data_IF_382668636110
#
_entry.id   IF_382668636110
#
_cell.length_a   1.000
_cell.length_b   1.000
_cell.length_c   1.000
_cell.angle_alpha   90.00
_cell.angle_beta   90.00
_cell.angle_gamma   90.00
#
_symmetry.space_group_name_H-M   'P 1'
#
loop_
_entity.id
_entity.type
_entity.pdbx_description
1 polymer ?
#
# COMPACT_ATOMS: atom_id res chain seq x y z
N UNK A 1 -0.04 15.42 5.14
CA UNK A 1 -1.70 15.61 4.71
C UNK A 1 -1.90 15.85 6.08
N UNK A 2 -1.76 14.45 7.39
CA UNK A 2 -2.94 14.48 8.38
C UNK A 2 -2.85 16.07 9.30
N UNK A 3 -1.91 17.26 9.55
CA UNK A 3 -2.03 18.37 9.90
C UNK A 3 -3.07 18.77 9.09
N UNK A 4 -2.98 18.54 7.27
CA UNK A 4 -4.18 19.70 6.69
C UNK A 4 -5.54 19.07 7.16
N UNK A 5 -5.86 17.88 7.27
CA UNK A 5 -7.05 17.14 6.69
C UNK A 5 -7.82 17.24 8.78
N UNK A 6 -6.89 17.64 10.05
CA UNK A 6 -6.94 18.09 11.55
C UNK A 6 -7.05 19.33 11.49
N UNK A 7 -6.94 20.33 10.59
CA UNK A 7 -6.87 21.45 10.47
C UNK A 7 -8.33 22.51 11.33
N UNK A 8 -8.53 23.00 12.49
CA UNK A 8 -9.40 23.62 13.08
C UNK A 8 -10.43 22.22 13.59
N UNK A 9 -9.51 21.45 13.87
CA UNK A 9 -10.87 20.22 14.45
C UNK A 9 -10.88 20.59 16.01
N UNK A 10 -12.32 20.61 16.81
CA UNK A 10 -12.89 21.05 17.96
C UNK A 10 -12.29 19.92 18.52
N UNK A 11 -12.02 18.58 18.42
CA UNK A 11 -11.93 17.64 19.19
C UNK A 11 -10.66 17.33 19.23
N UNK A 12 -9.30 17.84 18.24
CA UNK A 12 -8.10 17.98 18.91
C UNK A 12 -7.99 18.84 19.73
N UNK A 13 -8.72 20.09 20.21
CA UNK A 13 -8.65 21.15 20.72
C UNK A 13 -9.08 20.85 21.78
N UNK A 14 -9.96 20.26 22.09
CA UNK A 14 -10.78 19.18 23.64
C UNK A 14 -9.40 18.44 24.20
N UNK A 15 -8.86 18.09 23.47
CA UNK A 15 -7.62 17.23 24.21
C UNK A 15 -6.35 17.86 24.33
N UNK A 16 -6.05 19.47 23.95
CA UNK A 16 -4.60 20.27 24.69
C UNK A 16 -4.30 19.88 25.45
N UNK A 17 -5.24 19.25 26.76
CA UNK A 17 -4.90 19.17 28.34
C UNK A 17 -4.80 17.94 28.74
N UNK A 18 -4.59 16.90 27.87
CA UNK A 18 -5.46 15.50 27.97
C UNK A 18 -4.43 15.08 29.18
N UNK A 19 -4.58 14.40 29.88
CA UNK A 19 -4.44 13.66 31.11
C UNK A 19 -3.26 12.32 30.16
N UNK A 20 -3.80 11.72 29.26
CA UNK A 20 -2.99 10.21 28.33
C UNK A 20 -1.76 11.18 27.82
N UNK A 21 -1.00 10.12 28.36
CA UNK A 21 0.82 10.47 27.94
C UNK A 21 1.19 9.94 26.37
N UNK A 22 0.19 8.90 25.95
CA UNK A 22 0.52 8.47 24.52
C UNK A 22 -0.55 8.08 23.78
N UNK A 23 -0.91 8.10 22.55
CA UNK A 23 -1.17 7.42 21.73
C UNK A 23 -1.18 5.77 21.06
N UNK A 24 -1.97 5.42 20.72
CA UNK A 24 -1.72 4.08 20.11
C UNK A 24 -1.11 3.80 19.01
N UNK A 25 0.30 3.00 18.65
CA UNK A 25 0.90 3.29 17.49
C UNK A 25 -0.40 3.06 16.07
N UNK A 26 -1.45 2.50 16.35
CA UNK A 26 -2.39 2.96 15.43
C UNK A 26 -2.56 4.48 14.70
N UNK A 27 -2.76 5.27 15.46
CA UNK A 27 -2.86 6.73 15.59
C UNK A 27 -1.37 7.20 15.74
N UNK A 28 -0.43 6.89 16.42
CA UNK A 28 0.73 8.04 16.50
C UNK A 28 1.82 7.24 15.16
N UNK A 29 1.74 5.98 14.86
CA UNK A 29 2.54 5.81 13.28
C UNK A 29 2.04 6.02 12.61
N UNK A 30 0.71 6.85 12.08
CA UNK A 30 -0.08 7.57 11.01
C UNK A 30 1.15 8.08 10.23
N UNK A 31 1.96 8.75 10.06
CA UNK A 31 3.00 9.27 9.58
C UNK A 31 3.83 8.78 8.73
N UNK A 32 4.39 7.85 9.85
CA UNK A 32 5.77 6.47 8.86
C UNK A 32 5.04 5.22 8.68
N UNK A 33 3.56 4.58 8.89
CA UNK A 33 3.52 3.43 8.14
C UNK A 33 2.81 4.56 6.82
N UNK A 34 2.02 5.18 6.87
CA UNK A 34 1.64 5.63 5.58
C UNK A 34 2.28 6.36 4.48
N UNK A 35 3.84 7.07 4.56
CA UNK A 35 4.71 7.23 4.32
C UNK A 35 5.83 6.26 3.66
N UNK A 36 6.05 5.06 4.49
CA UNK A 36 6.78 3.78 3.85
C UNK A 36 5.65 3.04 2.91
N UNK A 37 4.32 2.85 2.76
CA UNK A 37 3.56 2.43 2.14
C UNK A 37 3.20 3.75 0.49
N UNK A 38 3.69 5.30 1.17
CA UNK A 38 3.64 5.88 -0.27
C UNK A 38 4.97 5.09 -1.22
N UNK A 39 5.74 5.50 -0.18
CA UNK A 39 7.19 4.96 -1.08
C UNK A 39 6.96 3.89 -1.97
N UNK A 40 6.36 2.67 -1.57
CA UNK A 40 6.12 1.78 -2.04
C UNK A 40 5.60 1.76 -3.43
N UNK A 41 4.71 2.88 -3.72
CA UNK A 41 3.58 2.95 -4.69
C UNK A 41 4.28 3.68 -5.39
N UNK A 42 4.96 4.74 -4.89
CA UNK A 42 6.57 5.48 -5.85
C UNK A 42 7.15 4.80 -6.65
N UNK A 43 7.98 4.23 -6.04
CA UNK A 43 8.82 2.96 -6.49
C UNK A 43 8.01 2.27 -7.78
N UNK A 44 6.67 1.40 -7.70
CA UNK A 44 6.21 0.44 -8.35
C UNK A 44 6.16 1.43 -9.47
N UNK A 45 5.40 2.90 -9.48
CA UNK A 45 4.65 4.19 -9.83
C UNK A 45 6.04 4.30 -11.21
N UNK A 46 7.57 4.62 -10.42
CA UNK A 46 8.74 4.82 -11.29
C UNK A 46 8.85 3.78 -12.16
N UNK A 47 8.94 2.86 -11.98
CA UNK A 47 8.84 1.12 -12.62
C UNK A 47 8.10 1.09 -14.12
N UNK A 48 6.48 1.37 -13.73
CA UNK A 48 5.61 1.26 -14.71
C UNK A 48 5.94 2.51 -15.82
N UNK A 49 6.01 3.78 -15.39
CA UNK A 49 6.43 4.64 -16.30
C UNK A 49 8.01 4.49 -16.70
N UNK A 50 9.15 3.68 -16.36
CA UNK A 50 9.94 3.21 -17.26
C UNK A 50 9.01 2.14 -18.23
N UNK A 51 8.71 1.30 -17.88
CA UNK A 51 8.60 -0.07 -18.69
C UNK A 51 7.31 0.45 -19.74
N UNK A 52 6.45 1.33 -19.57
CA UNK A 52 5.43 1.98 -20.61
C UNK A 52 6.30 2.05 -21.71
N UNK A 53 7.88 2.87 -21.81
CA UNK A 53 8.09 3.62 -22.65
C UNK A 53 9.38 2.86 -22.88
N UNK A 54 9.66 1.61 -22.72
CA UNK A 54 10.39 0.42 -22.57
C UNK A 54 10.14 -0.35 -24.18
N UNK A 55 11.19 -0.58 -24.68
CA UNK A 55 10.98 -1.52 -26.28
C UNK A 55 11.09 -2.90 -25.40
N UNK A 56 10.26 -3.70 -25.66
CA UNK A 56 9.71 -4.95 -24.63
C UNK A 56 10.17 -5.91 -25.43
N UNK A 57 9.68 -6.25 -26.99
CA UNK A 57 9.78 -7.14 -28.27
C UNK A 57 11.44 -7.59 -28.66
N UNK A 58 10.94 -8.46 -29.05
CA UNK A 58 11.91 -9.55 -29.32
C UNK A 58 12.13 -9.92 -30.96
N UNK A 59 12.76 -9.88 -31.83
CA UNK A 59 14.20 -9.35 -31.77
C UNK A 59 14.30 -7.78 -32.25
N UNK A 60 15.10 -7.08 -31.46
CA UNK A 60 15.26 -5.39 -31.57
C UNK A 60 15.52 -5.20 -33.36
N UNK A 61 15.28 -3.97 -33.60
CA UNK A 61 15.44 -4.08 -35.02
C UNK A 61 16.35 -2.33 -35.08
N UNK A 62 17.56 -2.90 -35.68
CA UNK A 62 18.38 -1.87 -35.49
C UNK A 62 19.10 -1.60 -36.95
N UNK A 63 19.46 -0.29 -38.03
CA UNK A 63 20.42 0.15 -38.81
C UNK A 63 21.55 -1.06 -38.64
N UNK A 64 21.87 -1.37 -39.98
CA UNK A 64 23.08 -2.62 -39.81
C UNK A 64 24.36 -1.80 -39.41
N UNK A 65 24.66 -0.72 -39.32
CA UNK A 65 25.80 -0.04 -39.24
C UNK A 65 26.07 0.54 -37.63
N UNK A 66 24.32 0.31 -36.75
CA UNK A 66 24.37 0.34 -35.96
C UNK A 66 24.88 -0.30 -34.40
N UNK A 67 24.79 -2.03 -34.70
CA UNK A 67 25.16 -2.95 -34.16
C UNK A 67 26.49 -3.39 -34.50
N UNK A 68 26.63 -4.52 -33.78
CA UNK A 68 27.85 -5.51 -34.05
C UNK A 68 27.69 -6.29 -35.42
N UNK A 69 28.69 -6.10 -36.17
CA UNK A 69 28.94 -6.77 -37.71
C UNK A 69 28.22 -8.33 -37.57
N UNK A 70 28.46 -9.25 -36.23
CA UNK A 70 27.93 -10.27 -36.66
C UNK A 70 26.17 -10.21 -35.86
N UNK A 71 25.64 -9.83 -36.07
CA UNK A 71 24.10 -9.37 -35.95
C UNK A 71 23.31 -9.93 -36.88
N UNK A 72 22.48 -11.00 -37.16
CA UNK A 72 22.08 -11.16 -38.45
C UNK A 72 21.30 -10.22 -39.22
N UNK A 73 21.30 -9.91 -40.34
CA UNK A 73 20.42 -8.90 -41.13
C UNK A 73 20.81 -8.63 -42.50
N UNK A 74 20.58 -7.20 -43.20
CA UNK A 74 20.57 -7.09 -44.37
C UNK A 74 21.43 -5.90 -44.21
N UNK A 75 22.11 -5.70 -45.50
CA UNK A 75 22.93 -4.33 -45.73
C UNK A 75 22.29 -2.81 -45.25
N UNK A 76 20.82 -3.08 -44.71
CA UNK A 76 20.44 -1.66 -44.47
C UNK A 76 20.12 -1.70 -42.76
N UNK A 77 19.88 -3.11 -41.95
CA UNK A 77 19.08 -3.66 -41.02
C UNK A 77 19.77 -4.78 -40.32
N UNK A 78 20.04 -4.69 -38.92
CA UNK A 78 20.57 -6.21 -38.22
C UNK A 78 19.26 -5.70 -37.02
N UNK A 79 19.10 -7.29 -36.76
CA UNK A 79 18.08 -8.08 -35.49
C UNK A 79 19.22 -8.15 -34.78
N UNK A 80 19.06 -7.82 -33.14
CA UNK A 80 19.47 -8.57 -31.95
C UNK A 80 18.49 -8.78 -31.27
N UNK A 81 19.09 -10.65 -30.74
CA UNK A 81 18.64 -11.07 -29.52
C UNK A 81 18.75 -10.13 -28.14
N UNK A 82 17.27 -9.96 -27.51
CA UNK A 82 17.45 -8.97 -26.59
C UNK A 82 16.38 -9.94 -25.36
N UNK A 83 16.49 -9.61 -24.24
CA UNK A 83 15.48 -10.18 -23.21
C UNK A 83 14.52 -9.40 -22.50
N UNK A 84 14.75 -8.20 -22.86
CA UNK A 84 13.54 -7.03 -22.94
C UNK A 84 12.41 -7.06 -22.36
N UNK A 85 11.67 -8.46 -23.14
CA UNK A 85 10.59 -9.03 -22.94
C UNK A 85 10.07 -9.71 -20.97
N UNK A 86 11.10 -9.54 -20.37
CA UNK A 86 11.05 -10.45 -18.74
C UNK A 86 10.62 -8.78 -18.07
N UNK A 87 9.87 -9.28 -17.83
CA UNK A 87 8.95 -8.44 -16.74
C UNK A 87 9.49 -8.38 -15.37
N UNK A 88 10.79 -8.76 -14.96
CA UNK A 88 11.43 -8.44 -13.64
C UNK A 88 11.21 -7.39 -13.48
N UNK A 89 11.65 -6.10 -13.84
CA UNK A 89 11.37 -5.12 -13.20
C UNK A 89 10.20 -4.38 -12.61
N UNK A 90 9.59 -4.92 -13.02
CA UNK A 90 7.48 -4.84 -12.69
C UNK A 90 7.17 -5.67 -11.41
N UNK A 91 7.75 -7.09 -11.39
CA UNK A 91 6.95 -8.28 -10.68
C UNK A 91 7.65 -7.87 -9.20
N UNK A 92 9.01 -7.58 -8.99
CA UNK A 92 9.71 -7.49 -7.86
C UNK A 92 8.75 -6.04 -7.04
N UNK A 93 8.84 -5.06 -7.96
CA UNK A 93 7.83 -3.83 -7.26
C UNK A 93 6.86 -4.01 -7.00
N UNK A 94 5.83 -5.05 -8.00
CA UNK A 94 4.48 -5.38 -7.31
C UNK A 94 4.66 -5.81 -5.76
N UNK A 95 5.33 -6.70 -6.08
CA UNK A 95 5.26 -7.58 -4.67
C UNK A 95 5.13 -6.79 -3.74
N UNK A 96 6.76 -5.97 -3.18
CA UNK A 96 7.10 -4.90 -2.68
C UNK A 96 5.73 -4.12 -2.23
N UNK A 97 5.20 -3.26 -3.70
CA UNK A 97 3.64 -2.42 -3.83
C UNK A 97 2.15 -3.37 -2.83
N UNK A 98 2.37 -4.84 -2.88
CA UNK A 98 1.33 -5.31 -2.14
C UNK A 98 1.98 -5.70 -0.92
N UNK A 99 2.63 -5.99 -0.38
CA UNK A 99 2.97 -6.54 0.79
C UNK A 99 2.68 -4.53 1.71
N UNK A 100 3.61 -3.88 1.36
CA UNK A 100 3.41 -2.40 1.78
C UNK A 100 1.51 -2.04 1.95
N UNK A 101 0.90 -2.52 0.77
CA UNK A 101 -0.53 -2.26 1.01
C UNK A 101 -1.10 -3.15 2.04
N UNK A 102 -0.72 -4.35 2.07
CA UNK A 102 -1.28 -5.15 3.85
C UNK A 102 -0.89 -4.48 4.59
N UNK A 103 0.33 -4.22 4.94
CA UNK A 103 0.45 -3.35 6.03
C UNK A 103 -0.36 -1.87 6.30
N UNK A 104 -0.35 -1.49 5.38
CA UNK A 104 -1.52 0.09 5.51
C UNK A 104 -3.46 -0.83 5.64
N UNK A 105 -3.34 -2.03 5.32
CA UNK A 105 -4.87 -2.85 5.47
C UNK A 105 -4.85 -3.03 7.47
N UNK A 106 -3.48 -3.40 7.71
CA UNK A 106 -3.11 -3.68 9.26
C UNK A 106 -3.36 -2.77 10.28
N UNK A 107 -2.57 -1.58 9.85
CA UNK A 107 -2.83 -0.34 10.93
C UNK A 107 -4.08 0.15 10.24
N UNK A 108 -4.88 0.19 9.40
CA UNK A 108 -5.97 0.59 9.51
C UNK A 108 -7.59 -0.28 10.60
N UNK A 109 -7.29 -1.77 9.77
CA UNK A 109 -7.94 -2.17 10.80
C UNK A 109 -7.46 -2.60 12.81
N UNK A 110 -6.21 -1.93 13.12
CA UNK A 110 -6.25 -1.98 14.20
C UNK A 110 -6.73 -0.51 14.73
N UNK A 111 -6.89 0.53 13.51
CA UNK A 111 -7.75 1.64 14.13
C UNK A 111 -9.33 1.44 14.17
N UNK A 112 -9.81 0.25 13.44
CA UNK A 112 -11.06 0.22 13.75
C UNK A 112 -11.31 -0.77 15.01
N UNK A 113 -10.70 -1.65 15.39
CA UNK A 113 -10.34 -1.84 16.44
C UNK A 113 -10.14 -1.46 17.76
N UNK A 114 -9.47 -0.92 17.88
CA UNK A 114 -9.22 0.70 18.80
C UNK A 114 -10.41 1.40 19.27
N UNK A 115 -11.46 1.70 17.93
CA UNK A 115 -12.48 2.41 18.01
C UNK A 115 -13.75 1.29 18.73
N UNK A 116 -14.09 0.15 18.23
CA UNK A 116 -14.82 -0.82 18.53
C UNK A 116 -14.69 -1.65 19.96
N UNK A 117 -13.86 -1.77 19.89
CA UNK A 117 -13.46 -2.78 21.19
C UNK A 117 -13.09 -2.48 22.73
N UNK A 118 -14.23 -2.87 23.49
CA UNK A 118 -14.02 -2.04 25.15
C UNK A 118 -13.22 -2.31 26.03
N UNK A 119 -12.50 -3.38 25.72
CA UNK A 119 -11.08 -3.04 26.39
C UNK A 119 -9.99 -2.04 25.89
N UNK A 120 -10.13 -2.22 24.41
CA UNK A 120 -9.06 -0.89 23.74
C UNK A 120 -9.33 -0.02 24.21
N UNK A 121 -11.00 0.56 23.66
CA UNK A 121 -11.43 1.84 22.73
C UNK A 121 -11.08 2.97 24.13
N UNK A 122 -11.41 4.32 23.54
CA UNK A 122 -11.77 5.20 24.56
C UNK A 122 -13.13 5.31 25.41
N UNK A 123 -13.21 5.92 26.70
CA UNK A 123 -13.93 5.40 27.48
C UNK A 123 -15.26 5.86 27.22
N UNK A 124 -15.15 7.29 26.31
CA UNK A 124 -16.30 7.81 26.39
C UNK A 124 -17.07 7.19 24.67
N UNK A 125 -16.68 6.14 23.95
CA UNK A 125 -17.03 5.39 23.54
C UNK A 125 -17.85 4.14 23.63
N UNK A 126 -19.09 3.89 23.13
CA UNK A 126 -20.01 3.16 23.62
C UNK A 126 -18.93 1.69 22.75
N UNK A 127 -19.31 0.29 23.72
CA UNK A 127 -18.53 -0.82 23.18
C UNK A 127 -19.32 -1.42 21.13
N UNK A 128 -18.58 -1.52 20.48
CA UNK A 128 -19.11 -1.45 19.02
C UNK A 128 -19.95 -0.41 18.66
N UNK A 129 -19.27 0.95 19.36
CA UNK A 129 -20.39 1.96 18.82
C UNK A 129 -21.71 1.94 18.60
N UNK A 130 -22.74 1.05 19.27
CA UNK A 130 -23.69 1.22 19.55
C UNK A 130 -24.60 1.35 21.28
N UNK A 131 -25.28 1.72 20.86
CA UNK A 131 -26.41 2.47 22.10
C UNK A 131 -27.01 1.39 22.71
N UNK A 132 -26.85 0.57 22.76
CA UNK A 132 -27.53 -1.17 23.43
C UNK A 132 -27.18 -1.95 23.25
N UNK A 133 -25.45 -2.01 23.58
CA UNK A 133 -24.46 -2.64 23.77
C UNK A 133 -25.19 -4.74 24.30
N UNK A 134 -25.05 -5.50 23.94
CA UNK A 134 -25.73 -6.67 24.98
C UNK A 134 -27.17 -7.50 23.66
N UNK A 135 -27.80 -5.62 23.29
CA UNK A 135 -28.68 -6.39 22.49
C UNK A 135 -28.76 -5.66 21.44
N UNK A 136 -27.96 -5.14 20.79
CA UNK A 136 -27.36 -4.56 19.63
C UNK A 136 -26.08 -4.57 18.99
N UNK A 137 -25.49 -5.47 18.06
CA UNK A 137 -24.16 -6.05 18.14
C UNK A 137 -23.47 -4.74 16.97
N UNK A 138 -23.83 -3.58 16.47
CA UNK A 138 -23.32 -2.75 16.68
C UNK A 138 -22.32 -2.51 15.42
N UNK A 139 -21.18 -2.33 15.14
CA UNK A 139 -20.33 -2.64 14.57
C UNK A 139 -18.83 -3.99 14.48
N UNK A 140 -19.94 -4.93 15.15
CA UNK A 140 -18.84 -6.08 15.93
C UNK A 140 -18.72 -7.34 14.89
N UNK A 141 -20.58 -6.74 13.60
CA UNK A 141 -19.34 -7.86 12.44
C UNK A 141 -18.97 -7.19 11.55
N UNK A 142 -18.78 -5.59 11.13
CA UNK A 142 -18.08 -5.03 10.47
C UNK A 142 -16.43 -5.35 10.54
N UNK A 143 -16.41 -5.04 11.95
CA UNK A 143 -14.86 -5.43 12.38
C UNK A 143 -14.30 -7.02 12.40
N UNK A 144 -15.36 -7.91 12.21
CA UNK A 144 -15.07 -9.21 11.63
C UNK A 144 -14.65 -9.62 10.03
N UNK A 145 -15.46 -8.54 9.42
CA UNK A 145 -15.39 -8.62 7.82
C UNK A 145 -14.36 -7.74 7.71
N UNK A 146 -13.25 -6.45 8.48
CA UNK A 146 -12.36 -5.94 8.37
C UNK A 146 -10.67 -6.85 8.45
N UNK A 147 -11.43 -7.75 9.52
CA UNK A 147 -10.47 -8.60 10.19
C UNK A 147 -10.37 -9.89 9.31
N UNK A 148 -11.13 -10.16 8.40
CA UNK A 148 -11.20 -11.16 7.32
C UNK A 148 -10.30 -10.93 6.17
N UNK A 149 -10.79 -9.52 5.72
CA UNK A 149 -9.98 -9.03 4.80
C UNK A 149 -8.58 -8.84 4.77
N UNK A 150 -7.88 -8.46 5.86
CA UNK A 150 -6.83 -8.50 6.30
C UNK A 150 -6.03 -9.51 6.02
N UNK A 151 -6.75 -10.71 6.51
CA UNK A 151 -6.28 -12.13 6.58
C UNK A 151 -6.33 -12.43 5.35
N UNK A 152 -6.99 -12.07 4.30
CA UNK A 152 -6.99 -12.41 3.18
C UNK A 152 -5.83 -11.99 2.51
N UNK A 153 -5.51 -10.43 2.34
CA UNK A 153 -4.37 -9.86 1.88
C UNK A 153 -3.33 -10.51 2.71
N UNK A 154 -3.36 -10.75 3.91
CA UNK A 154 -1.78 -11.25 4.04
C UNK A 154 -1.60 -12.86 3.38
N UNK A 155 -2.68 -13.35 3.19
CA UNK A 155 -1.78 -14.64 2.18
C UNK A 155 -1.83 -14.60 0.45
N UNK A 156 -2.28 -13.20 -0.16
CA UNK A 156 -1.91 -12.86 -1.14
C UNK A 156 -1.00 -12.06 -1.10
N UNK A 157 -0.74 -10.76 -0.02
CA UNK A 157 0.62 -10.34 -0.54
C UNK A 157 1.81 -11.02 0.01
N UNK A 158 2.11 -12.29 -0.35
CA UNK A 158 3.42 -13.28 -0.13
C UNK A 158 3.99 -12.80 -1.66
N UNK A 159 5.08 -12.66 -1.82
CA UNK A 159 6.30 -12.73 -3.31
C UNK A 159 5.70 -13.35 -3.74
N UNK A 160 5.71 -13.25 -5.32
CA UNK A 160 5.41 -14.56 -6.23
C UNK A 160 6.59 -15.63 -6.64
#
# INVERSE_FOLDING_TARGET
>A
AIRRLTAGSTVLESHKDCERVQDAYSIRCLPQVHGAVRDAVSHLREAVEVELNSVTDNPLVFPAGAVDERAPGTDVAAGVAAGNFHGEPLALRLDYAAGALTELAAISERRTDRMLNPDVQELYLPPFLTERSGLRSGYMIAQYTAAALLNECRSLGRPS
#
